data_IF_967945868047
#
_entry.id   IF_967945868047
#
_cell.length_a   1.000
_cell.length_b   1.000
_cell.length_c   1.000
_cell.angle_alpha   90.00
_cell.angle_beta   90.00
_cell.angle_gamma   90.00
#
_symmetry.space_group_name_H-M   'P 1'
#
loop_
_entity.id
_entity.type
_entity.pdbx_description
1 polymer ?
#
# COMPACT_ATOMS: atom_id res chain seq x y z
N UNK A 1 9.87 18.81 -25.05
CA UNK A 1 11.10 20.00 -24.20
C UNK A 1 10.19 20.58 -23.65
N UNK A 2 9.91 21.24 -22.44
CA UNK A 2 8.77 21.97 -21.84
C UNK A 2 9.21 22.12 -20.27
N UNK A 3 10.16 21.06 -19.62
CA UNK A 3 9.82 20.39 -18.13
C UNK A 3 11.41 21.34 -17.48
N UNK A 4 11.69 21.39 -18.43
CA UNK A 4 13.24 22.01 -17.46
C UNK A 4 13.27 23.28 -17.45
N UNK A 5 12.13 24.29 -18.01
CA UNK A 5 12.40 25.90 -18.03
C UNK A 5 11.81 26.27 -16.39
N UNK A 6 10.25 25.41 -15.90
CA UNK A 6 9.63 25.34 -14.72
C UNK A 6 10.05 25.21 -13.32
N UNK A 7 11.08 24.11 -13.59
CA UNK A 7 12.11 23.79 -12.14
C UNK A 7 12.94 24.84 -11.63
N UNK A 8 13.61 25.96 -12.89
CA UNK A 8 14.09 26.27 -12.51
C UNK A 8 14.09 27.91 -11.96
N UNK A 9 12.63 27.97 -12.01
CA UNK A 9 11.91 29.29 -11.53
C UNK A 9 11.22 29.58 -10.12
N UNK A 10 11.16 28.17 -10.01
CA UNK A 10 10.02 27.83 -8.83
C UNK A 10 11.40 27.40 -7.61
N UNK A 11 12.77 28.06 -8.48
CA UNK A 11 14.11 28.00 -6.41
C UNK A 11 14.07 26.56 -6.31
N UNK A 12 13.68 25.40 -6.54
CA UNK A 12 13.44 24.17 -6.02
C UNK A 12 14.90 23.62 -6.25
N UNK A 13 15.69 22.88 -5.04
CA UNK A 13 16.75 22.39 -5.24
C UNK A 13 16.69 20.92 -6.26
N UNK A 14 17.27 21.04 -7.32
CA UNK A 14 17.13 19.66 -7.95
C UNK A 14 17.37 18.63 -7.57
N UNK A 15 17.87 18.08 -6.52
CA UNK A 15 18.65 17.42 -5.78
C UNK A 15 17.59 16.78 -4.59
N UNK A 16 16.82 15.55 -4.80
CA UNK A 16 15.52 15.60 -3.61
C UNK A 16 14.31 16.05 -3.90
N UNK A 17 13.66 15.71 -4.69
CA UNK A 17 12.50 15.84 -5.11
C UNK A 17 12.07 14.47 -4.43
N UNK A 18 11.14 13.70 -3.49
CA UNK A 18 10.94 12.20 -2.99
C UNK A 18 9.00 12.80 -3.20
N UNK A 19 9.19 12.16 -4.47
CA UNK A 19 7.61 12.67 -5.02
C UNK A 19 7.02 11.37 -4.24
N UNK A 20 5.60 12.05 -3.38
CA UNK A 20 5.22 11.06 -2.42
C UNK A 20 3.95 10.70 -3.58
N UNK A 21 4.39 9.60 -4.07
CA UNK A 21 3.80 9.01 -5.40
C UNK A 21 3.59 7.43 -4.79
N UNK A 22 3.10 7.38 -3.32
CA UNK A 22 2.95 6.32 -2.56
C UNK A 22 2.01 5.48 -2.62
N UNK A 23 2.27 4.29 -2.89
CA UNK A 23 1.19 3.57 -2.94
C UNK A 23 1.30 3.03 -1.30
N UNK A 24 -0.37 3.10 -0.81
CA UNK A 24 -0.32 2.32 0.64
C UNK A 24 -0.76 0.99 0.00
N UNK A 25 -0.99 -0.31 0.80
CA UNK A 25 -1.29 -1.46 0.23
C UNK A 25 -1.82 -2.20 1.87
N UNK A 26 -2.45 -2.24 1.53
CA UNK A 26 -3.58 -3.22 3.00
C UNK A 26 -3.49 -4.72 2.68
N UNK A 27 -2.38 -5.73 3.35
CA UNK A 27 -1.99 -7.01 2.99
C UNK A 27 -2.19 -7.91 4.19
N UNK A 28 -2.90 -8.83 4.00
CA UNK A 28 -2.38 -10.14 5.05
C UNK A 28 -2.65 -11.27 4.57
N UNK A 29 -2.09 -12.33 5.15
CA UNK A 29 -1.83 -13.65 4.86
C UNK A 29 -2.59 -14.56 4.46
N UNK A 30 -4.40 -13.82 4.75
CA UNK A 30 -5.14 -14.40 4.00
C UNK A 30 -5.84 -13.25 3.24
N UNK A 31 -6.52 -13.94 2.24
CA UNK A 31 -7.52 -12.88 1.34
C UNK A 31 -8.79 -12.40 2.23
N UNK A 32 -9.32 -10.96 2.04
CA UNK A 32 -10.53 -10.57 2.46
C UNK A 32 -10.35 -10.37 3.75
N UNK A 33 -11.77 -10.38 4.12
CA UNK A 33 -12.35 -9.97 5.84
C UNK A 33 -13.10 -10.79 6.20
N UNK A 34 -13.49 -10.60 8.04
CA UNK A 34 -14.11 -11.58 8.34
C UNK A 34 -14.74 -10.43 9.54
N UNK A 35 -15.93 -10.87 10.40
CA UNK A 35 -16.92 -10.23 11.35
C UNK A 35 -15.94 -11.26 12.47
N UNK A 36 -15.87 -9.46 13.35
CA UNK A 36 -15.85 -9.93 14.86
C UNK A 36 -16.73 -10.92 15.27
N UNK A 37 -16.39 -11.53 15.97
CA UNK A 37 -16.84 -12.84 16.64
C UNK A 37 -16.41 -13.24 18.02
N UNK A 38 -17.66 -13.01 19.56
CA UNK A 38 -17.45 -13.22 20.47
C UNK A 38 -17.11 -14.38 20.93
N UNK A 39 -17.18 -15.56 20.00
CA UNK A 39 -16.19 -17.03 20.28
C UNK A 39 -15.16 -16.74 19.40
N UNK A 40 -13.77 -16.40 19.64
CA UNK A 40 -12.94 -16.13 18.94
C UNK A 40 -11.62 -17.34 18.42
N UNK A 41 -12.88 -18.74 18.66
CA UNK A 41 -12.29 -19.84 18.39
C UNK A 41 -12.21 -20.15 16.65
N UNK A 42 -13.48 -19.41 15.95
CA UNK A 42 -14.37 -19.29 15.02
C UNK A 42 -13.48 -18.25 14.33
N UNK A 43 -12.54 -17.48 14.88
CA UNK A 43 -11.99 -16.13 13.86
C UNK A 43 -10.94 -17.47 12.85
N UNK A 44 -10.72 -17.04 11.85
CA UNK A 44 -9.81 -17.81 10.93
C UNK A 44 -8.42 -16.62 11.30
N UNK A 45 -7.42 -17.50 11.60
CA UNK A 45 -6.17 -17.16 11.83
C UNK A 45 -5.39 -16.44 10.43
N UNK A 46 -4.60 -15.13 10.69
CA UNK A 46 -4.49 -14.10 9.89
C UNK A 46 -5.05 -13.46 8.58
N UNK A 47 -6.03 -13.30 9.06
CA UNK A 47 -7.34 -12.96 8.37
C UNK A 47 -8.03 -11.23 8.48
N UNK A 48 -7.94 -10.69 8.00
CA UNK A 48 -8.49 -9.15 8.67
C UNK A 48 -9.80 -9.53 9.46
N UNK A 49 -10.20 -8.46 10.39
CA UNK A 49 -11.39 -8.47 11.12
C UNK A 49 -11.96 -7.24 10.96
N UNK A 50 -11.04 -6.03 10.01
CA UNK A 50 -11.91 -4.74 9.52
C UNK A 50 -11.84 -5.05 8.12
N UNK A 51 -10.97 -4.10 7.54
CA UNK A 51 -11.28 -3.80 5.65
C UNK A 51 -10.36 -5.21 5.10
N UNK A 52 -10.90 -5.51 4.00
CA UNK A 52 -10.25 -6.60 3.31
C UNK A 52 -8.78 -6.20 2.67
N UNK A 53 -8.02 -6.78 2.97
CA UNK A 53 -6.60 -7.27 2.79
C UNK A 53 -6.37 -7.83 0.95
N UNK A 54 -5.58 -8.21 0.46
CA UNK A 54 -4.98 -8.51 -0.33
C UNK A 54 -4.01 -10.21 0.03
N UNK A 55 -3.60 -11.46 -0.02
CA UNK A 55 -2.99 -12.39 0.26
C UNK A 55 -1.68 -12.00 0.28
N UNK A 56 -0.81 -12.52 0.75
CA UNK A 56 0.73 -12.75 0.65
C UNK A 56 1.24 -13.03 -0.66
N UNK A 57 0.75 -14.01 -1.22
CA UNK A 57 1.10 -14.27 -3.17
C UNK A 57 1.35 -13.09 -3.45
N UNK A 58 0.04 -12.47 -3.39
CA UNK A 58 -0.35 -11.25 -4.76
C UNK A 58 0.34 -9.92 -4.33
N UNK A 59 0.42 -9.75 -2.79
CA UNK A 59 1.73 -8.63 -2.13
C UNK A 59 2.98 -8.57 -2.80
N UNK A 60 3.15 -10.24 -2.90
CA UNK A 60 4.95 -10.28 -3.69
C UNK A 60 5.00 -10.01 -5.15
N UNK A 61 3.66 -10.58 -5.57
CA UNK A 61 3.70 -9.60 -6.96
C UNK A 61 3.48 -8.33 -7.02
N UNK A 62 2.68 -7.40 -6.35
CA UNK A 62 2.89 -6.29 -6.46
C UNK A 62 3.85 -5.15 -5.80
N UNK A 63 5.02 -5.59 -4.92
CA UNK A 63 6.02 -5.48 -4.92
C UNK A 63 7.31 -5.70 -5.73
N UNK A 64 7.33 -6.80 -6.71
CA UNK A 64 8.37 -7.19 -7.19
C UNK A 64 8.38 -7.03 -8.80
N UNK A 65 7.49 -6.18 -9.31
CA UNK A 65 6.72 -5.48 -10.23
C UNK A 65 6.98 -4.08 -10.76
#
# INVERSE_FOLDING_TARGET
MKSNITLIRAKLPAKVMIDCSHVILESNQIEGNQYLTQDKTKLVYEKSITDACINRKNTEIVYRD
#
